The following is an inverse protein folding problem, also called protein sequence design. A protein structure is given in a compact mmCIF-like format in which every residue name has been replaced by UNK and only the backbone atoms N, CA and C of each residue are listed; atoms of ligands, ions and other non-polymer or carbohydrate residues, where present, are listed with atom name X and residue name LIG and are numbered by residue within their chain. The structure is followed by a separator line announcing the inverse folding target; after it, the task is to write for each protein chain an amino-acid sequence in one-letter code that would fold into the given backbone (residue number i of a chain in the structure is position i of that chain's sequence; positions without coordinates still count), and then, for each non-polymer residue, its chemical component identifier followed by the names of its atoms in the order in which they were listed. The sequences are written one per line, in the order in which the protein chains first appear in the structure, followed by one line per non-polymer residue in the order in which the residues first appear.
data_IF_635216708644
#
_entry.id   IF_635216708644
#
_cell.length_a   1.000
_cell.length_b   1.000
_cell.length_c   1.000
_cell.angle_alpha   90.00
_cell.angle_beta   90.00
_cell.angle_gamma   90.00
#
_symmetry.space_group_name_H-M   'P 1'
#
loop_
_entity.id
_entity.type
_entity.pdbx_description
1 polymer ?
#
# COMPACT_ATOMS: atom_id res chain seq x y z
N UNK A 1 -3.66 19.97 11.65
CA UNK A 1 -3.50 20.85 9.74
C UNK A 1 -2.54 20.43 8.79
N UNK A 2 -2.82 19.32 8.15
CA UNK A 2 -1.12 18.98 7.21
C UNK A 2 -0.22 20.24 6.55
N UNK A 3 0.91 19.95 6.34
CA UNK A 3 2.18 20.56 6.29
C UNK A 3 1.69 22.01 5.13
N UNK A 4 0.99 21.09 4.08
CA UNK A 4 0.56 21.30 2.58
C UNK A 4 -0.62 23.13 3.38
N UNK A 5 -1.65 22.44 3.87
CA UNK A 5 -2.11 23.27 4.41
C UNK A 5 -1.92 24.57 5.09
N UNK A 6 -0.70 24.24 5.77
CA UNK A 6 0.03 25.15 6.61
C UNK A 6 0.72 26.05 6.15
N UNK A 7 1.41 25.76 5.07
CA UNK A 7 1.91 26.07 3.59
C UNK A 7 1.09 27.55 3.20
N UNK A 8 0.21 26.87 2.52
CA UNK A 8 -0.79 27.48 1.62
C UNK A 8 -1.41 28.96 2.55
N UNK A 9 -2.15 28.04 4.29
CA UNK A 9 -2.69 29.86 5.25
C UNK A 9 -1.39 30.07 5.20
N UNK A 10 0.18 29.86 5.88
CA UNK A 10 1.13 31.34 5.98
C UNK A 10 1.15 32.34 4.75
N UNK A 11 0.98 31.40 3.05
CA UNK A 11 1.17 32.50 1.70
C UNK A 11 0.19 33.47 1.87
N UNK A 12 -0.95 32.69 2.08
CA UNK A 12 -2.51 33.25 1.79
C UNK A 12 -2.47 35.01 3.47
N UNK A 13 -2.04 34.55 4.54
CA UNK A 13 -1.88 35.54 5.83
C UNK A 13 -1.32 36.52 5.36
N UNK A 14 0.42 36.70 4.45
CA UNK A 14 0.93 37.35 4.11
C UNK A 14 0.31 38.30 2.91
N UNK A 15 -0.32 37.57 1.93
CA UNK A 15 -0.95 38.23 1.16
C UNK A 15 -2.02 39.12 1.41
N UNK A 16 -2.95 38.71 2.38
CA UNK A 16 -3.90 39.43 2.79
C UNK A 16 -3.56 40.56 3.66
N UNK A 17 -2.22 40.68 4.61
CA UNK A 17 -1.29 41.37 5.15
C UNK A 17 -1.09 42.61 4.73
N UNK A 18 -0.69 42.38 3.47
CA UNK A 18 0.19 42.68 2.18
C UNK A 18 -0.64 43.69 1.36
N UNK A 19 -1.88 43.04 1.34
CA UNK A 19 -3.04 44.00 0.65
C UNK A 19 -3.94 44.48 1.33
N UNK A 20 -3.69 45.11 2.56
CA UNK A 20 -4.23 45.92 3.67
C UNK A 20 -5.60 45.24 4.31
N UNK A 21 -5.68 43.87 4.04
CA UNK A 21 -7.54 43.24 4.04
C UNK A 21 -6.81 42.59 5.53
N UNK A 22 -5.86 42.21 6.51
CA UNK A 22 -5.56 41.93 7.55
C UNK A 22 -4.67 42.76 8.13
N UNK A 23 -4.89 43.49 9.54
CA UNK A 23 -3.59 43.95 10.22
C UNK A 23 -2.55 42.96 10.29
N UNK A 24 -1.19 43.04 10.18
CA UNK A 24 -0.26 42.10 10.61
C UNK A 24 -0.52 41.59 12.28
N UNK A 25 -0.79 42.42 13.14
CA UNK A 25 -1.90 41.68 14.60
C UNK A 25 -2.14 40.58 14.17
N UNK A 26 -3.49 41.05 13.51
CA UNK A 26 -4.32 39.95 12.95
C UNK A 26 -3.48 38.91 12.33
N UNK A 27 -3.22 38.60 11.62
CA UNK A 27 -2.14 37.77 10.33
C UNK A 27 -1.83 36.92 11.54
N UNK A 28 -0.85 37.35 12.89
CA UNK A 28 -0.28 36.60 13.56
C UNK A 28 -1.25 35.90 14.57
N UNK A 29 -2.05 36.61 15.44
CA UNK A 29 -3.41 36.04 15.98
C UNK A 29 -3.43 34.91 15.12
N UNK A 30 -3.95 34.84 13.68
CA UNK A 30 -4.75 33.29 13.33
C UNK A 30 -3.28 32.55 13.22
N UNK A 31 -2.22 33.19 12.94
CA UNK A 31 -1.12 32.21 12.18
C UNK A 31 -0.75 31.14 13.72
N UNK A 32 -0.90 31.86 14.73
CA UNK A 32 -1.13 31.14 16.08
C UNK A 32 -1.96 30.47 16.91
N UNK A 33 -3.08 30.71 16.12
CA UNK A 33 -4.34 29.78 16.24
C UNK A 33 -4.12 28.59 15.61
N UNK A 34 -3.50 28.19 14.26
CA UNK A 34 -3.12 27.11 13.90
C UNK A 34 -1.20 26.67 14.19
N UNK A 35 -0.50 27.04 14.73
CA UNK A 35 0.52 26.84 14.95
C UNK A 35 1.29 27.03 13.88
N UNK A 36 1.04 28.32 12.73
CA UNK A 36 2.07 28.88 11.35
C UNK A 36 3.07 29.63 12.34
N UNK A 37 4.29 29.65 11.08
CA UNK A 37 5.26 30.92 11.37
C UNK A 37 4.98 31.33 10.23
N UNK A 38 4.85 32.89 10.31
CA UNK A 38 4.54 34.04 9.10
C UNK A 38 5.80 34.48 8.45
N UNK A 39 6.82 34.63 9.81
CA UNK A 39 7.80 35.14 9.15
C UNK A 39 8.94 34.34 8.63
N UNK A 40 8.67 33.02 8.26
CA UNK A 40 9.54 32.15 7.49
C UNK A 40 8.72 31.27 6.49
N UNK A 41 8.61 32.06 4.85
CA UNK A 41 8.59 31.40 4.40
C UNK A 41 9.93 30.66 4.12
N UNK A 42 10.06 29.43 4.35
CA UNK A 42 11.50 28.09 4.14
C UNK A 42 10.38 28.06 2.64
N UNK A 43 10.63 28.49 2.05
CA UNK A 43 10.43 28.07 0.00
C UNK A 43 10.45 27.03 0.13
N UNK A 44 9.19 25.72 -0.33
CA UNK A 44 9.41 24.40 0.04
C UNK A 44 11.07 23.81 -1.37
N UNK A 45 11.22 24.71 -1.81
CA UNK A 45 12.25 24.61 -2.67
C UNK A 45 13.93 23.97 -2.12
N UNK A 46 13.73 25.01 -0.75
CA UNK A 46 15.43 25.59 -0.30
C UNK A 46 15.15 24.30 0.72
N UNK A 47 13.72 23.55 1.37
CA UNK A 47 13.83 22.57 2.21
C UNK A 47 14.17 21.50 1.21
N UNK A 48 13.23 21.25 0.30
CA UNK A 48 13.68 19.77 -0.84
C UNK A 48 15.50 19.84 -1.24
N UNK A 49 16.31 20.81 -1.23
CA UNK A 49 17.38 21.53 -1.81
C UNK A 49 18.30 20.86 -0.77
N UNK A 50 17.87 21.20 0.75
CA UNK A 50 18.80 20.70 1.78
C UNK A 50 18.49 19.22 1.86
N UNK A 51 17.09 17.86 1.96
CA UNK A 51 16.94 17.28 1.82
C UNK A 51 17.91 16.18 0.97
N UNK A 52 18.00 16.81 -0.36
CA UNK A 52 18.65 16.26 -1.37
C UNK A 52 20.49 16.38 -1.61
N UNK A 53 20.74 17.10 -0.64
CA UNK A 53 22.27 17.69 -0.02
C UNK A 53 22.33 16.96 1.06
N UNK A 54 21.85 16.37 2.09
CA UNK A 54 21.46 15.45 3.04
C UNK A 54 21.78 13.99 2.73
N UNK A 55 20.95 13.70 1.69
CA UNK A 55 20.88 12.57 0.91
C UNK A 55 22.62 11.89 0.25
N UNK A 56 22.80 12.69 -0.75
CA UNK A 56 23.90 12.92 -1.37
C UNK A 56 25.30 13.11 -0.34
N UNK A 57 25.57 13.87 0.41
CA UNK A 57 26.35 13.80 1.65
C UNK A 57 26.14 12.65 2.04
N UNK A 58 24.84 11.72 2.54
CA UNK A 58 25.00 10.32 2.87
C UNK A 58 25.35 9.29 2.07
N UNK A 59 24.86 9.71 0.67
CA UNK A 59 25.48 8.48 -0.29
C UNK A 59 27.09 8.56 -0.51
N UNK A 60 27.90 10.07 -0.48
CA UNK A 60 29.01 10.14 -0.56
C UNK A 60 29.67 9.38 0.96
N UNK A 61 29.23 9.33 2.18
CA UNK A 61 30.03 8.80 3.01
C UNK A 61 29.58 7.27 2.67
N UNK A 62 28.51 6.72 2.73
CA UNK A 62 28.36 4.94 2.01
C UNK A 62 29.49 4.93 1.17
N UNK A 63 29.29 5.62 -0.33
CA UNK A 63 30.53 4.97 -0.83
C UNK A 63 31.70 5.26 -0.78
N UNK A 64 32.26 6.20 0.19
CA UNK A 64 33.68 6.03 0.97
C UNK A 64 34.19 4.71 1.77
N UNK A 65 33.50 4.48 2.24
CA UNK A 65 33.48 4.02 3.33
C UNK A 65 33.25 2.26 2.86
N UNK A 66 32.79 2.21 1.59
CA UNK A 66 32.05 1.02 0.59
C UNK A 66 33.57 0.71 0.05
N UNK A 67 34.57 2.08 -0.59
CA UNK A 67 35.71 1.91 -1.46
C UNK A 67 36.50 1.14 -0.69
N UNK A 68 36.64 1.67 0.62
CA UNK A 68 37.90 1.49 1.92
C UNK A 68 37.57 0.13 2.51
N UNK A 69 36.10 -0.98 2.26
CA UNK A 69 35.47 -1.74 3.23
C UNK A 69 36.49 -3.16 3.73
N UNK A 70 37.20 -3.36 2.11
CA UNK A 70 37.75 -4.57 2.45
C UNK A 70 39.59 -4.46 2.99
N UNK A 71 39.74 -3.86 3.39
CA UNK A 71 40.68 -2.50 4.69
C UNK A 71 40.86 -2.33 5.55
N UNK A 72 39.35 -2.23 6.09
CA UNK A 72 38.80 -2.07 7.33
C UNK A 72 39.38 -3.41 8.12
N UNK A 73 39.84 -3.30 9.28
CA UNK A 73 40.12 -4.96 10.17
C UNK A 73 38.60 -5.36 10.37
N UNK A 74 38.00 -6.97 10.58
CA UNK A 74 36.70 -7.65 10.73
C UNK A 74 36.22 -6.72 11.97
N UNK A 75 36.83 -7.31 13.29
CA UNK A 75 36.76 -6.35 14.25
C UNK A 75 36.23 -4.83 14.22
N UNK A 76 37.11 -4.29 13.77
CA UNK A 76 37.03 -2.42 13.23
C UNK A 76 35.34 -2.38 13.06
N UNK A 77 35.47 -2.90 11.58
CA UNK A 77 33.86 -2.99 11.01
C UNK A 77 32.35 -3.42 12.06
N UNK A 78 32.63 -4.77 12.84
CA UNK A 78 31.44 -4.62 13.95
C UNK A 78 31.27 -3.55 14.65
N UNK A 79 32.40 -3.42 15.32
CA UNK A 79 32.34 -2.59 16.53
C UNK A 79 31.95 -1.30 15.89
N UNK A 80 32.31 -0.76 14.49
CA UNK A 80 31.29 0.95 13.78
C UNK A 80 29.99 0.33 13.83
N UNK A 81 29.49 -0.24 13.59
CA UNK A 81 28.27 -1.11 13.27
C UNK A 81 27.26 -1.18 14.43
N UNK A 82 27.77 -1.82 15.66
CA UNK A 82 27.44 -1.97 16.56
C UNK A 82 26.99 -0.08 17.53
N UNK A 83 28.33 0.46 17.36
CA UNK A 83 28.44 1.57 18.08
C UNK A 83 27.45 2.60 17.22
N UNK A 84 26.75 2.66 15.67
CA UNK A 84 26.39 3.14 15.04
C UNK A 84 24.84 2.83 15.61
N UNK A 85 24.61 1.33 15.99
CA UNK A 85 23.17 1.31 15.96
C UNK A 85 22.85 1.52 17.45
N UNK A 86 24.08 1.78 18.16
CA UNK A 86 23.87 2.26 19.53
C UNK A 86 23.57 3.68 19.74
N UNK A 87 24.09 4.83 18.82
CA UNK A 87 24.32 6.02 18.38
C UNK A 87 23.14 6.53 18.88
N UNK A 88 22.53 5.42 17.02
CA UNK A 88 20.90 5.94 16.46
C UNK A 88 19.78 5.86 17.38
N UNK A 89 19.86 4.56 18.03
CA UNK A 89 18.78 4.15 19.13
C UNK A 89 19.46 5.10 20.73
N UNK A 90 20.30 5.48 21.03
CA UNK A 90 20.59 6.66 22.12
C UNK A 90 19.94 7.84 21.94
N UNK A 91 19.81 8.19 20.22
CA UNK A 91 19.37 9.63 19.77
C UNK A 91 18.27 9.63 19.29
N UNK A 92 17.42 8.79 19.60
CA UNK A 92 15.85 7.97 19.33
C UNK A 92 15.47 8.62 20.99
N UNK A 93 15.91 7.83 21.69
CA UNK A 93 15.47 7.51 23.40
C UNK A 93 15.42 9.28 23.68
N UNK A 94 16.99 9.64 23.52
CA UNK A 94 17.32 11.05 24.23
C UNK A 94 15.74 12.22 23.38
N UNK A 95 15.42 11.93 21.77
CA UNK A 95 14.15 13.13 21.68
C UNK A 95 13.40 12.42 22.23
N UNK A 96 13.05 11.25 22.07
CA UNK A 96 11.25 11.07 23.30
C UNK A 96 11.57 11.30 24.34
N UNK A 97 13.05 11.18 25.07
CA UNK A 97 12.64 11.81 26.98
C UNK A 97 12.30 13.77 26.71
N UNK A 98 12.92 14.53 25.30
CA UNK A 98 12.29 15.86 25.34
C UNK A 98 10.88 16.13 24.73
N UNK A 99 9.91 14.96 24.18
CA UNK A 99 8.86 14.96 24.22
C UNK A 99 8.64 15.07 22.71
N UNK A 100 9.69 15.06 21.94
CA UNK A 100 9.80 15.29 20.18
C UNK A 100 9.47 13.68 19.72
N UNK A 101 8.50 12.45 19.81
CA UNK A 101 7.95 12.19 19.43
C UNK A 101 8.50 11.53 17.72
N UNK A 102 8.38 12.57 17.20
CA UNK A 102 8.15 12.11 15.54
C UNK A 102 9.55 11.89 15.38
N UNK A 103 10.63 13.35 16.13
CA UNK A 103 12.18 12.82 15.62
C UNK A 103 12.17 11.53 16.24
N UNK A 104 12.05 11.06 17.18
CA UNK A 104 12.27 9.83 18.06
C UNK A 104 12.09 8.55 16.96
N UNK A 105 10.82 8.53 16.53
CA UNK A 105 10.22 7.19 15.52
C UNK A 105 10.94 7.59 14.83
N UNK A 106 11.49 8.65 13.78
CA UNK A 106 12.26 8.57 12.80
C UNK A 106 13.59 8.09 13.15
N UNK A 107 14.50 8.54 13.99
CA UNK A 107 15.44 7.89 14.75
C UNK A 107 15.70 6.47 14.96
N UNK A 108 14.48 5.99 15.62
CA UNK A 108 14.60 4.28 15.46
C UNK A 108 13.66 3.71 14.65
N UNK A 109 13.36 3.99 13.35
CA UNK A 109 13.38 3.96 12.27
C UNK A 109 14.51 3.90 11.66
N UNK A 110 15.51 4.93 11.67
CA UNK A 110 16.84 5.09 11.06
C UNK A 110 18.09 3.76 12.01
N UNK A 111 17.30 3.13 13.37
CA UNK A 111 17.77 2.38 13.97
C UNK A 111 18.02 0.90 13.39
N UNK A 112 16.05 0.87 13.25
CA UNK A 112 15.69 -0.55 12.37
C UNK A 112 17.17 -0.76 11.47
N UNK A 113 16.81 0.12 10.34
CA UNK A 113 17.69 -0.08 8.89
C UNK A 113 19.04 -0.39 9.31
N UNK A 114 19.77 0.41 10.34
CA UNK A 114 21.42 0.09 10.71
C UNK A 114 21.19 -1.51 11.15
N UNK A 115 20.12 -1.55 11.81
CA UNK A 115 20.39 -3.12 12.60
C UNK A 115 20.56 -4.19 11.58
N UNK A 116 19.49 -3.79 10.94
CA UNK A 116 18.90 -4.73 9.19
C UNK A 116 20.37 -5.10 8.87
N UNK A 117 21.06 -3.78 8.14
CA UNK A 117 22.10 -3.33 7.73
C UNK A 117 23.50 -4.20 8.13
N UNK A 118 23.19 -3.82 9.54
CA UNK A 118 24.47 -4.82 10.44
C UNK A 118 24.36 -6.27 10.32
N UNK A 119 23.32 -7.06 10.63
CA UNK A 119 22.90 -8.66 10.51
C UNK A 119 24.02 -8.73 9.10
N UNK A 120 23.25 -7.94 8.01
CA UNK A 120 23.70 -8.53 6.48
C UNK A 120 25.43 -7.94 6.89
N UNK A 121 25.69 -7.28 6.98
CA UNK A 121 27.32 -6.80 6.70
C UNK A 121 28.06 -8.37 7.91
N UNK A 122 27.79 -8.39 9.00
CA UNK A 122 28.01 -9.66 10.19
C UNK A 122 28.10 -10.85 9.40
N UNK A 123 26.57 -11.11 8.38
CA UNK A 123 26.73 -12.51 8.20
C UNK A 123 27.70 -12.34 6.66
N UNK A 124 28.06 -11.40 6.12
CA UNK A 124 29.17 -11.39 5.45
C UNK A 124 30.63 -11.45 5.49
N UNK A 125 30.88 -11.21 6.64
CA UNK A 125 32.24 -11.04 7.22
C UNK A 125 32.48 -12.05 7.80
N UNK A 126 31.68 -12.89 8.25
CA UNK A 126 31.75 -14.38 9.14
C UNK A 126 31.44 -15.26 8.22
N UNK A 127 30.50 -14.86 7.11
CA UNK A 127 30.19 -16.19 5.65
C UNK A 127 29.39 -17.34 7.42
N UNK A 128 28.38 -16.46 7.60
CA UNK A 128 27.37 -17.16 8.38
C UNK A 128 26.10 -17.00 7.65
N UNK A 129 26.11 -17.13 5.96
CA UNK A 129 24.76 -17.48 5.13
C UNK A 129 24.80 -18.77 4.35
N UNK A 130 24.31 -19.94 5.78
CA UNK A 130 23.43 -20.80 4.97
C UNK A 130 21.91 -20.53 4.31
N UNK A 131 21.36 -19.87 5.71
CA UNK A 131 19.74 -19.81 5.35
C UNK A 131 19.34 -18.43 5.33
N UNK A 132 19.41 -17.74 4.45
CA UNK A 132 19.45 -16.57 4.65
C UNK A 132 18.34 -15.91 5.09
N UNK A 133 16.83 -16.56 5.26
CA UNK A 133 15.40 -16.04 6.03
C UNK A 133 15.61 -15.73 7.77
N UNK A 134 16.66 -16.69 8.30
CA UNK A 134 16.97 -16.10 9.19
C UNK A 134 17.93 -14.89 9.82
N UNK A 135 18.22 -14.30 8.64
CA UNK A 135 18.93 -13.07 8.84
C UNK A 135 17.81 -11.70 8.98
N UNK A 136 16.73 -12.18 8.51
CA UNK A 136 15.40 -11.42 7.62
C UNK A 136 14.39 -11.45 8.88
N UNK A 137 14.42 -12.84 9.68
CA UNK A 137 13.78 -13.02 10.93
C UNK A 137 14.51 -12.14 12.36
N UNK A 138 15.28 -12.44 12.25
CA UNK A 138 16.09 -11.57 13.49
C UNK A 138 16.31 -10.39 13.23
N UNK A 139 15.90 -9.74 12.02
CA UNK A 139 15.94 -8.21 11.51
C UNK A 139 14.38 -7.82 12.18
N UNK A 140 13.82 -9.13 11.72
CA UNK A 140 11.91 -8.74 11.94
C UNK A 140 11.81 -8.17 13.57
N UNK A 141 12.06 -9.54 14.30
CA UNK A 141 12.26 -9.14 15.27
C UNK A 141 12.72 -8.03 16.38
N UNK A 142 13.75 -7.66 16.04
CA UNK A 142 14.56 -6.74 16.64
C UNK A 142 13.80 -5.14 16.12
N UNK A 143 13.13 -5.43 14.67
CA UNK A 143 12.15 -3.79 14.33
C UNK A 143 10.73 -3.63 14.97
N UNK A 144 10.10 -5.18 15.68
CA UNK A 144 9.24 -5.20 16.15
C UNK A 144 9.04 -4.56 17.75
N UNK A 145 10.75 -4.69 18.74
CA UNK A 145 10.70 -3.83 19.53
C UNK A 145 10.71 -2.29 20.10
N UNK A 146 10.82 -1.62 19.10
CA UNK A 146 10.84 -0.63 19.45
C UNK A 146 9.32 0.04 18.78
N UNK A 147 9.03 -0.63 17.96
CA UNK A 147 7.41 -0.30 17.56
C UNK A 147 6.50 -0.97 19.03
N UNK A 148 6.69 -1.64 19.47
CA UNK A 148 5.71 -2.59 20.40
C UNK A 148 6.04 -1.45 21.73
N UNK A 149 6.88 -1.23 22.31
CA UNK A 149 7.05 0.02 23.23
C UNK A 149 7.06 1.27 23.08
N UNK A 150 6.81 1.76 21.67
CA UNK A 150 6.30 3.62 21.44
C UNK A 150 4.72 2.89 21.24
N UNK A 151 4.45 1.49 20.59
CA UNK A 151 3.24 1.85 19.90
C UNK A 151 2.97 2.98 18.66
N UNK A 152 3.99 2.78 17.92
CA UNK A 152 3.75 3.17 16.71
C UNK A 152 3.34 2.72 15.21
N UNK A 153 2.76 3.41 14.73
CA UNK A 153 2.21 2.78 13.17
C UNK A 153 3.39 2.89 12.65
N UNK A 154 3.82 3.96 12.12
CA UNK A 154 5.15 3.73 11.54
C UNK A 154 6.14 3.02 11.81
N UNK A 155 6.31 3.00 12.97
CA UNK A 155 7.31 1.26 13.42
C UNK A 155 6.72 -0.13 12.92
N UNK A 156 5.76 0.08 13.41
CA UNK A 156 5.15 -1.43 13.69
C UNK A 156 4.60 -1.58 12.12
N UNK A 157 4.41 -0.61 11.40
CA UNK A 157 4.14 -0.97 9.66
C UNK A 157 5.48 -1.60 9.00
N UNK A 158 6.50 -0.76 9.18
CA UNK A 158 7.73 -0.86 8.48
C UNK A 158 8.32 -2.60 9.10
N UNK A 159 7.95 -2.80 10.40
CA UNK A 159 8.19 -4.02 10.97
C UNK A 159 7.45 -5.08 10.15
N UNK A 160 6.27 -4.88 10.17
CA UNK A 160 5.62 -6.24 9.30
C UNK A 160 5.82 -6.33 7.96
N UNK A 161 6.15 -5.15 7.56
CA UNK A 161 6.97 -5.31 6.08
C UNK A 161 8.34 -6.08 5.92
N UNK A 162 8.84 -5.98 6.62
CA UNK A 162 10.16 -6.94 7.54
C UNK A 162 9.19 -8.27 7.32
N UNK A 163 8.97 -8.95 8.27
CA UNK A 163 8.46 -10.09 8.68
C UNK A 163 7.74 -10.57 7.36
N UNK A 164 6.88 -9.90 6.43
CA UNK A 164 6.59 -10.04 5.14
C UNK A 164 7.52 -10.79 4.47
N UNK A 165 8.45 -10.05 4.63
CA UNK A 165 9.96 -10.33 3.71
C UNK A 165 10.54 -11.51 4.16
N UNK A 166 10.61 -11.45 5.43
CA UNK A 166 10.46 -12.63 6.02
C UNK A 166 10.07 -14.40 5.58
N UNK A 167 8.98 -14.11 5.24
CA UNK A 167 7.84 -15.09 5.18
C UNK A 167 7.83 -15.27 4.01
N UNK A 168 7.96 -14.70 3.14
CA UNK A 168 7.89 -14.77 1.51
C UNK A 168 9.32 -15.59 1.31
N UNK A 169 10.20 -15.04 2.14
CA UNK A 169 11.78 -15.91 2.05
C UNK A 169 11.80 -17.46 2.27
N UNK A 170 11.10 -17.59 3.75
CA UNK A 170 11.33 -18.79 4.32
C UNK A 170 10.59 -19.68 3.18
N UNK A 171 9.54 -19.55 3.30
CA UNK A 171 8.46 -20.37 2.33
C UNK A 171 9.06 -20.47 0.92
N UNK A 172 10.16 -19.84 0.18
CA UNK A 172 10.76 -19.84 -1.11
C UNK A 172 12.01 -20.86 -0.79
N UNK A 173 12.50 -21.19 0.47
CA UNK A 173 13.40 -21.85 0.72
C UNK A 173 13.05 -23.29 1.54
N UNK A 174 11.91 -23.13 2.22
CA UNK A 174 11.33 -24.57 2.40
C UNK A 174 10.54 -25.37 0.80
N UNK A 175 11.21 -24.64 -0.48
CA UNK A 175 10.44 -25.73 -1.70
C UNK A 175 8.76 -25.69 -1.85
N UNK A 176 8.09 -24.32 -1.61
CA UNK A 176 6.81 -24.85 -1.63
C UNK A 176 6.63 -23.90 -2.61
N UNK A 177 7.38 -24.68 -3.92
CA UNK A 177 6.60 -23.59 -5.00
C UNK A 177 5.82 -24.87 -5.35
N UNK A 178 5.26 -25.68 -4.70
CA UNK A 178 4.05 -26.46 -5.04
C UNK A 178 2.94 -26.50 -4.27
N UNK A 179 1.80 -26.45 -4.98
CA UNK A 179 0.73 -26.20 -4.20
C UNK A 179 0.44 -26.65 -3.00
N UNK A 180 0.68 -25.64 -1.44
CA UNK A 180 -0.20 -25.76 -0.63
C UNK A 180 1.20 -26.53 -0.04
N UNK A 181 2.25 -25.59 -0.05
CA UNK A 181 3.44 -25.35 0.62
C UNK A 181 3.53 -24.71 2.06
N UNK A 182 4.37 -25.66 2.94
CA UNK A 182 4.13 -24.76 4.46
C UNK A 182 4.54 -23.36 4.41
N UNK A 183 3.49 -23.07 5.54
CA UNK A 183 3.71 -21.49 5.23
C UNK A 183 4.17 -21.46 6.80
N UNK A 184 5.18 -20.22 6.78
CA UNK A 184 6.14 -20.39 8.40
C UNK A 184 4.76 -19.87 9.62
N UNK A 185 4.29 -20.53 10.38
CA UNK A 185 3.15 -19.83 11.20
C UNK A 185 3.65 -19.21 12.21
N UNK A 186 5.14 -18.86 12.76
CA UNK A 186 5.71 -17.99 13.01
C UNK A 186 5.49 -16.41 12.46
N UNK A 187 4.69 -16.20 11.10
CA UNK A 187 4.38 -15.21 10.67
C UNK A 187 3.04 -14.41 11.31
N UNK A 188 2.29 -15.68 11.60
CA UNK A 188 0.90 -14.80 12.45
C UNK A 188 1.47 -14.34 13.55
N UNK A 189 2.38 -14.41 14.84
CA UNK A 189 3.05 -14.14 15.38
C UNK A 189 3.02 -12.27 15.56
N UNK A 190 3.70 -12.27 14.54
CA UNK A 190 3.79 -11.02 14.04
C UNK A 190 3.09 -10.02 13.31
N UNK A 191 2.10 -10.76 12.79
CA UNK A 191 0.74 -10.40 12.84
C UNK A 191 -0.38 -10.12 13.65
N UNK A 192 -0.17 -10.80 14.85
CA UNK A 192 -0.63 -10.18 15.94
C UNK A 192 0.19 -9.24 16.69
N UNK A 193 1.35 -8.75 17.04
CA UNK A 193 2.36 -7.80 17.20
C UNK A 193 1.46 -6.21 16.15
N UNK A 194 1.24 -6.26 15.17
CA UNK A 194 1.06 -5.73 14.32
C UNK A 194 -0.18 -5.29 14.54
N UNK A 195 -1.63 -5.83 14.56
CA UNK A 195 -2.41 -5.03 15.15
C UNK A 195 -2.73 -5.16 16.70
N UNK A 196 -2.01 -5.25 17.67
CA UNK A 196 -1.85 -4.83 18.98
C UNK A 196 -1.39 -3.43 18.19
N UNK A 197 -0.12 -3.26 17.45
CA UNK A 197 -0.02 -1.99 17.20
C UNK A 197 -1.18 -1.46 16.96
N UNK A 198 -1.76 -1.71 15.77
CA UNK A 198 -2.53 -0.78 15.01
C UNK A 198 -4.00 -0.24 16.23
N UNK A 199 -4.18 -1.33 17.40
CA UNK A 199 -5.45 -1.24 18.03
C UNK A 199 -5.05 0.10 18.53
N UNK A 200 -3.75 0.76 18.70
CA UNK A 200 -2.81 1.74 19.71
C UNK A 200 -2.97 3.15 18.99
N UNK A 201 -2.29 2.73 17.95
CA UNK A 201 -2.49 3.80 16.46
C UNK A 201 -2.34 3.68 15.44
N UNK A 202 -3.83 3.49 14.72
CA UNK A 202 -4.30 2.91 13.61
C UNK A 202 -3.69 4.63 12.50
N UNK A 203 -2.80 4.66 12.07
CA UNK A 203 -1.74 5.04 11.27
C UNK A 203 -2.04 4.02 9.69
N UNK A 204 -1.88 5.29 8.76
CA UNK A 204 -1.81 4.38 7.16
C UNK A 204 -0.49 3.34 7.29
N UNK A 205 0.44 3.77 7.60
CA UNK A 205 1.73 2.56 7.19
C UNK A 205 1.14 0.92 7.74
N UNK A 206 1.04 1.05 9.47
CA UNK A 206 0.40 -0.15 9.62
C UNK A 206 -0.59 -0.94 8.90
N UNK A 207 -1.67 -0.15 8.91
CA UNK A 207 -2.96 -0.43 7.60
C UNK A 207 -2.53 -1.00 6.37
N UNK A 208 -1.27 -0.49 5.57
CA UNK A 208 -1.27 -1.04 4.33
C UNK A 208 -0.31 -2.18 4.58
N UNK A 209 0.57 -2.19 5.77
CA UNK A 209 1.11 -3.42 6.18
C UNK A 209 0.25 -4.65 6.64
N UNK A 210 -0.66 -4.12 7.26
CA UNK A 210 -1.51 -5.35 7.99
C UNK A 210 -2.39 -5.83 6.22
N UNK A 211 -2.64 -4.93 5.53
CA UNK A 211 -3.40 -4.98 4.16
C UNK A 211 -2.26 -6.71 3.36
N UNK A 212 -1.38 -6.03 3.32
CA UNK A 212 -0.35 -7.15 2.76
C UNK A 212 0.20 -7.80 3.12
N UNK A 213 -0.03 -8.15 4.70
CA UNK A 213 0.57 -9.02 5.26
C UNK A 213 -0.34 -10.23 5.33
N UNK A 214 -1.55 -9.88 5.55
CA UNK A 214 -2.90 -10.82 5.45
C UNK A 214 -3.09 -10.98 3.73
N UNK A 215 -2.43 -10.47 3.28
CA UNK A 215 -3.09 -11.25 1.49
C UNK A 215 -2.28 -12.08 1.40
N UNK A 216 -0.51 -11.76 1.65
CA UNK A 216 0.78 -12.35 1.45
C UNK A 216 0.77 -13.92 2.35
N UNK A 217 -0.32 -13.75 3.34
CA UNK A 217 -0.19 -14.88 4.34
C UNK A 217 -1.18 -16.02 3.80
N UNK A 218 -2.21 -15.26 2.94
CA UNK A 218 -3.59 -16.49 2.78
C UNK A 218 -3.01 -16.67 1.18
N UNK A 219 -2.21 -16.00 0.42
CA UNK A 219 -2.99 -16.11 -0.95
C UNK A 219 -1.30 -16.60 -1.39
N UNK A 220 -0.21 -16.03 -0.75
CA UNK A 220 1.59 -16.26 -0.96
C UNK A 220 1.62 -15.37 -2.40
N UNK A 221 2.86 -14.79 -2.67
CA UNK A 221 3.38 -13.82 -3.65
C UNK A 221 3.38 -14.91 -4.70
N UNK A 222 4.51 -16.15 -4.56
CA UNK A 222 4.64 -16.86 -5.63
C UNK A 222 3.44 -17.69 -6.19
N UNK A 223 2.23 -17.63 -6.45
CA UNK A 223 1.15 -18.12 -6.94
C UNK A 223 0.92 -17.33 -8.47
N UNK A 224 2.48 -16.74 -8.69
CA UNK A 224 2.05 -16.02 -10.38
C UNK A 224 1.24 -17.05 -11.32
N UNK A 225 1.38 -18.66 -11.92
CA UNK A 225 1.29 -18.95 -12.77
C UNK A 225 -0.33 -19.08 -12.59
N UNK A 226 -1.07 -18.95 -11.53
CA UNK A 226 -2.47 -19.07 -11.55
C UNK A 226 -3.12 -17.67 -11.36
N UNK A 227 -2.78 -16.45 -11.97
CA UNK A 227 -2.94 -15.35 -11.85
C UNK A 227 -4.07 -15.10 -12.19
N UNK A 228 -4.44 -15.43 -13.53
CA UNK A 228 -5.00 -14.59 -14.68
C UNK A 228 -6.92 -15.29 -14.08
N UNK A 229 -6.98 -16.13 -13.59
CA UNK A 229 -8.64 -16.72 -14.11
C UNK A 229 -9.33 -16.74 -12.64
N UNK A 230 -8.61 -17.46 -11.78
CA UNK A 230 -9.37 -17.99 -10.49
C UNK A 230 -9.36 -16.50 -8.99
N UNK A 231 -7.80 -16.23 -9.38
CA UNK A 231 -6.97 -15.03 -8.27
C UNK A 231 -7.89 -13.78 -8.52
N UNK A 232 -8.28 -13.22 -9.64
CA UNK A 232 -9.11 -11.89 -10.00
C UNK A 232 -10.14 -11.73 -8.90
N UNK A 233 -11.47 -13.07 -9.14
CA UNK A 233 -12.92 -12.70 -8.10
C UNK A 233 -12.04 -12.40 -6.63
N UNK A 234 -10.98 -13.69 -6.34
CA UNK A 234 -10.23 -13.94 -4.98
C UNK A 234 -9.75 -12.24 -4.19
N UNK A 235 -9.38 -11.73 -5.36
CA UNK A 235 -8.70 -10.37 -4.79
C UNK A 235 -9.65 -9.39 -4.76
N UNK A 236 -10.20 -8.89 -5.67
CA UNK A 236 -11.51 -8.35 -5.68
C UNK A 236 -12.77 -8.44 -4.18
N UNK A 237 -13.04 -9.94 -3.94
CA UNK A 237 -13.86 -10.13 -2.62
C UNK A 237 -12.69 -10.10 -1.73
N UNK A 238 -11.18 -9.75 -1.77
CA UNK A 238 -10.90 -9.04 -0.33
C UNK A 238 -10.53 -8.02 -0.26
N UNK A 239 -10.41 -7.17 -1.27
CA UNK A 239 -10.54 -5.96 -1.22
C UNK A 239 -12.01 -5.23 -1.13
N UNK A 240 -13.05 -5.71 -1.42
CA UNK A 240 -14.16 -5.44 -0.67
C UNK A 240 -14.27 -5.53 0.42
N UNK A 241 -13.93 -6.62 1.31
CA UNK A 241 -13.76 -7.14 2.50
C UNK A 241 -13.25 -6.17 3.51
N UNK A 242 -11.79 -5.95 2.61
CA UNK A 242 -11.08 -4.33 3.20
C UNK A 242 -11.94 -3.48 3.65
N UNK A 243 -13.08 -2.99 2.29
CA UNK A 243 -14.00 -1.57 2.19
C UNK A 243 -15.28 -2.27 2.88
N UNK A 244 -15.62 -3.06 3.44
CA UNK A 244 -16.64 -3.83 4.38
C UNK A 244 -16.24 -3.28 6.24
N UNK A 245 -14.83 -3.59 6.18
CA UNK A 245 -14.40 -3.64 7.21
C UNK A 245 -14.33 -1.89 7.84
N UNK A 246 -14.00 -1.11 6.67
CA UNK A 246 -13.75 0.37 7.02
C UNK A 246 -14.82 0.93 7.58
N UNK A 247 -15.94 0.63 6.59
CA UNK A 247 -17.15 1.09 6.83
C UNK A 247 -17.63 0.53 8.09
N UNK A 248 -17.38 -0.83 8.73
CA UNK A 248 -17.74 -1.32 10.12
C UNK A 248 -16.89 -0.06 11.10
N UNK A 249 -15.67 -0.53 11.34
CA UNK A 249 -14.75 0.45 11.79
C UNK A 249 -15.13 2.06 11.73
N UNK A 250 -15.66 2.36 11.07
CA UNK A 250 -16.11 4.27 11.01
C UNK A 250 -17.63 4.20 11.47
N UNK A 251 -18.50 3.77 11.48
CA UNK A 251 -19.44 3.12 12.31
C UNK A 251 -19.12 2.71 14.13
N UNK A 252 -18.26 2.29 14.19
CA UNK A 252 -17.39 1.61 15.42
C UNK A 252 -17.04 2.86 16.35
N UNK A 253 -16.53 4.07 15.05
CA UNK A 253 -15.50 5.88 15.93
C UNK A 253 -14.50 5.57 15.57
N UNK A 254 -13.71 4.77 14.77
CA UNK A 254 -12.59 4.33 14.13
C UNK A 254 -12.42 5.21 13.20
N UNK A 255 -12.77 6.25 12.86
CA UNK A 255 -12.48 6.61 11.49
C UNK A 255 -10.84 6.73 11.31
N UNK A 256 -10.17 7.23 11.71
CA UNK A 256 -8.45 7.11 10.86
C UNK A 256 -8.15 5.97 10.51
N UNK A 257 -8.00 4.58 11.20
CA UNK A 257 -7.72 3.37 10.87
C UNK A 257 -8.98 3.24 9.30
N UNK A 258 -10.12 3.33 9.94
CA UNK A 258 -11.05 3.52 8.66
C UNK A 258 -10.69 3.97 7.15
N UNK A 259 -10.36 5.18 7.13
CA UNK A 259 -9.78 5.91 6.23
C UNK A 259 -8.93 5.72 5.27
N UNK A 260 -7.99 4.95 6.16
CA UNK A 260 -6.49 4.38 5.74
C UNK A 260 -7.12 2.98 4.21
N UNK A 261 -8.06 1.81 5.52
CA UNK A 261 -8.36 1.06 5.09
C UNK A 261 -9.21 1.16 3.67
N UNK A 262 -9.97 1.92 3.79
CA UNK A 262 -10.53 1.79 2.52
C UNK A 262 -10.24 2.67 1.03
N UNK A 263 -9.26 3.45 1.66
CA UNK A 263 -8.38 3.67 0.16
C UNK A 263 -7.27 3.12 0.12
N UNK A 264 -7.09 2.27 1.07
CA UNK A 264 -6.07 0.67 0.38
C UNK A 264 -6.57 0.12 -0.51
N UNK A 265 -7.68 -0.46 0.09
CA UNK A 265 -8.67 -1.63 -0.60
C UNK A 265 -8.97 -1.06 -1.65
N UNK A 266 -9.58 0.31 -1.98
CA UNK A 266 -10.30 0.73 -3.16
C UNK A 266 -9.24 0.55 -3.88
N UNK A 267 -7.90 1.26 -3.75
CA UNK A 267 -6.69 1.27 -4.55
C UNK A 267 -5.96 -0.09 -5.62
N UNK A 268 -6.35 -1.19 -4.28
CA UNK A 268 -6.00 -2.44 -5.00
C UNK A 268 -6.95 -2.85 -5.68
N UNK A 269 -8.24 -2.98 -5.32
CA UNK A 269 -9.17 -3.59 -6.28
C UNK A 269 -9.31 -2.85 -7.60
N UNK A 270 -9.04 -1.38 -7.47
CA UNK A 270 -9.22 -0.30 -9.02
C UNK A 270 -7.90 -1.36 -9.70
N UNK A 271 -6.83 -1.45 -9.30
CA UNK A 271 -5.46 -2.24 -9.96
C UNK A 271 -5.76 -3.39 -10.05
N UNK A 272 -6.49 -4.40 -9.68
CA UNK A 272 -7.14 -5.68 -9.66
C UNK A 272 -7.73 -5.31 -11.44
N UNK A 273 -8.77 -4.49 -11.09
CA UNK A 273 -9.37 -4.82 -12.12
C UNK A 273 -9.10 -4.01 -13.60
N UNK A 274 -8.14 -3.55 -13.29
CA UNK A 274 -7.41 -2.65 -14.50
C UNK A 274 -6.33 -3.74 -14.88
N UNK A 275 -6.02 -4.65 -14.04
CA UNK A 275 -4.52 -5.52 -14.08
C UNK A 275 -5.24 -6.53 -15.21
N UNK A 276 -6.48 -6.74 -14.93
CA UNK A 276 -7.41 -8.03 -15.73
C UNK A 276 -7.18 -7.45 -16.67
N UNK A 277 -7.76 -6.44 -17.11
CA UNK A 277 -8.13 -5.92 -18.30
C UNK A 277 -6.96 -6.04 -19.39
N UNK A 278 -5.89 -5.54 -18.69
CA UNK A 278 -4.67 -5.63 -19.68
C UNK A 278 -3.73 -7.13 -19.63
N UNK A 279 -4.13 -7.87 -18.89
CA UNK A 279 -3.40 -9.55 -18.80
C UNK A 279 -4.30 -9.83 -19.97
N UNK A 280 -5.54 -9.59 -20.72
CA UNK A 280 -6.02 -10.58 -21.86
C UNK A 280 -5.33 -9.72 -22.98
N UNK A 281 -5.24 -8.96 -23.04
CA UNK A 281 -4.22 -7.94 -24.05
C UNK A 281 -2.84 -8.23 -24.03
N UNK A 282 -2.20 -8.46 -22.80
CA UNK A 282 -0.36 -8.76 -22.58
C UNK A 282 -0.37 -10.39 -23.06
N UNK A 283 -0.88 -11.24 -22.86
CA UNK A 283 -1.07 -12.84 -22.59
C UNK A 283 -1.53 -13.20 -23.62
N UNK A 284 -2.69 -12.86 -24.57
CA UNK A 284 -2.86 -13.53 -25.75
C UNK A 284 -4.22 -14.46 -24.96
N UNK A 285 -4.97 -15.20 -26.00
CA UNK A 285 -6.60 -15.40 -25.96
C UNK A 285 -5.91 -17.53 -25.84
N UNK A 286 -4.57 -17.33 -26.07
CA UNK A 286 -4.12 -18.98 -26.60
C UNK A 286 -3.35 -19.63 -25.36
N UNK A 287 -2.49 -18.74 -24.95
CA UNK A 287 -1.65 -19.12 -23.58
C UNK A 287 -2.58 -19.22 -22.30
N UNK A 288 -3.57 -18.61 -22.11
CA UNK A 288 -4.84 -18.96 -21.14
C UNK A 288 -5.22 -19.92 -21.31
N UNK A 289 -4.92 -21.80 -21.16
CA UNK A 289 -5.82 -22.73 -21.16
C UNK A 289 -6.42 -22.58 -19.36
N UNK A 290 -7.44 -21.77 -19.66
CA UNK A 290 -8.73 -21.46 -18.58
C UNK A 290 -9.22 -23.38 -18.03
N UNK A 291 -8.39 -23.65 -17.01
CA UNK A 291 -9.52 -24.92 -16.83
C UNK A 291 -10.89 -24.40 -17.36
N UNK A 292 -11.19 -24.93 -18.14
CA UNK A 292 -12.47 -24.92 -18.23
C UNK A 292 -13.51 -25.18 -17.86
N UNK A 293 -13.90 -24.12 -16.60
CA UNK A 293 -14.81 -24.21 -15.49
C UNK A 293 -15.93 -24.10 -16.30
N UNK A 294 -16.46 -24.91 -17.41
CA UNK A 294 -17.26 -24.64 -18.23
C UNK A 294 -18.96 -25.28 -17.61
N UNK A 295 -18.90 -25.83 -16.61
CA UNK A 295 -19.70 -26.07 -15.69
C UNK A 295 -19.80 -25.90 -14.57
N UNK A 296 -21.35 -25.08 -14.32
CA UNK A 296 -21.76 -24.63 -12.97
C UNK A 296 -21.36 -25.01 -11.62
N UNK A 297 -21.59 -26.82 -11.68
CA UNK A 297 -20.96 -27.47 -11.38
C UNK A 297 -19.48 -27.77 -10.78
N UNK A 298 -18.91 -27.53 -11.44
CA UNK A 298 -17.18 -26.94 -11.60
C UNK A 298 -17.11 -25.87 -10.53
N UNK A 299 -17.45 -24.69 -10.76
CA UNK A 299 -17.03 -23.84 -9.91
C UNK A 299 -18.30 -24.13 -8.59
N UNK A 300 -19.31 -24.73 -8.43
CA UNK A 300 -19.82 -24.61 -7.19
C UNK A 300 -18.93 -26.22 -6.43
N UNK A 301 -17.99 -27.12 -6.86
CA UNK A 301 -17.22 -27.95 -6.06
C UNK A 301 -16.03 -27.18 -5.89
N UNK A 302 -15.83 -26.23 -6.63
CA UNK A 302 -14.37 -25.43 -6.10
C UNK A 302 -14.62 -24.37 -5.10
N UNK A 303 -15.93 -23.63 -4.95
CA UNK A 303 -16.59 -23.02 -3.88
C UNK A 303 -16.13 -23.77 -2.81
N UNK A 304 -16.80 -25.35 -2.70
CA UNK A 304 -17.09 -25.90 -1.36
C UNK A 304 -16.14 -26.90 -0.94
N UNK A 305 -15.40 -27.34 -2.05
CA UNK A 305 -14.16 -28.16 -1.77
C UNK A 305 -13.13 -27.59 -1.30
N UNK A 306 -12.54 -26.28 -1.70
CA UNK A 306 -11.19 -25.95 -2.05
C UNK A 306 -11.53 -24.36 -0.86
N UNK A 307 -9.97 -24.64 0.24
CA UNK A 307 -9.91 -23.64 1.05
C UNK A 307 -9.94 -22.34 0.83
N UNK A 308 -9.32 -21.86 -0.74
CA UNK A 308 -9.84 -20.59 -1.12
C UNK A 308 -10.94 -20.59 -1.66
N UNK A 309 -11.48 -21.18 -2.08
CA UNK A 309 -12.92 -21.06 -2.71
C UNK A 309 -13.70 -20.61 -1.05
N UNK A 310 -13.67 -21.79 -0.48
CA UNK A 310 -14.59 -21.18 1.23
C UNK A 310 -14.02 -19.50 1.65
N UNK A 311 -12.83 -19.13 1.87
CA UNK A 311 -12.34 -17.69 2.22
C UNK A 311 -13.52 -17.13 1.11
N UNK A 312 -13.40 -16.71 -0.28
CA UNK A 312 -14.05 -16.12 -0.89
C UNK A 312 -15.17 -16.10 -0.50
N UNK A 313 -16.23 -17.09 -0.20
CA UNK A 313 -17.54 -17.31 0.22
C UNK A 313 -17.40 -16.35 1.27
N UNK A 314 -16.73 -16.69 1.88
CA UNK A 314 -16.56 -16.12 3.73
C UNK A 314 -16.25 -14.15 3.16
N UNK A 315 -15.24 -14.11 2.52
CA UNK A 315 -15.26 -12.54 2.41
C UNK A 315 -16.78 -11.67 1.88
N UNK A 316 -17.23 -12.54 0.76
CA UNK A 316 -18.45 -12.16 0.31
C UNK A 316 -19.24 -11.58 1.04
N UNK A 317 -19.73 -13.01 1.93
CA UNK A 317 -21.08 -13.13 2.76
C UNK A 317 -20.65 -11.79 4.36
N UNK A 318 -19.22 -11.92 4.65
CA UNK A 318 -19.13 -11.02 5.93
C UNK A 318 -18.99 -9.21 4.85
N UNK A 319 -18.37 -9.25 3.69
CA UNK A 319 -19.39 -7.73 3.00
C UNK A 319 -20.94 -7.59 2.81
N UNK A 320 -21.41 -8.81 2.53
CA UNK A 320 -22.99 -8.43 2.76
C UNK A 320 -23.46 -8.14 4.31
N UNK A 321 -22.90 -8.79 5.05
CA UNK A 321 -23.33 -8.79 6.27
C UNK A 321 -23.56 -7.36 6.88
N UNK A 322 -21.84 -7.18 6.71
CA UNK A 322 -21.65 -5.74 7.15
C UNK A 322 -22.55 -4.48 6.38
N UNK A 323 -22.23 -4.83 4.56
CA UNK A 323 -23.43 -3.81 3.94
C UNK A 323 -24.78 -3.40 4.59
N UNK A 324 -25.78 -5.24 4.99
CA UNK A 324 -26.87 -4.97 5.77
C UNK A 324 -26.60 -4.20 7.09
N UNK A 325 -25.89 -4.42 8.00
CA UNK A 325 -25.49 -3.56 8.94
C UNK A 325 -24.94 -1.95 8.74
N UNK A 326 -24.70 -1.82 7.87
CA UNK A 326 -24.27 0.00 8.11
C UNK A 326 -25.05 0.32 7.04
N UNK A 327 -26.20 -0.58 6.76
CA UNK A 327 -27.31 0.26 5.67
C UNK A 327 -27.08 0.59 4.35
N UNK A 328 -25.45 0.14 3.76
CA UNK A 328 -24.79 0.66 2.23
C UNK A 328 -25.26 -0.06 1.33
N UNK A 329 -25.95 0.10 0.76
CA UNK A 329 -26.86 -0.77 -0.01
C UNK A 329 -25.72 -0.94 -1.77
N UNK A 330 -24.92 -0.19 -1.72
CA UNK A 330 -23.60 -0.06 -2.92
C UNK A 330 -22.78 -1.21 -2.51
N UNK A 331 -22.08 -1.64 -1.03
CA UNK A 331 -21.47 -2.52 -0.56
C UNK A 331 -22.30 -4.34 -0.59
N UNK A 332 -23.60 -4.07 -0.39
CA UNK A 332 -23.96 -5.37 -0.89
C UNK A 332 -24.29 -5.97 -2.18
N UNK A 333 -24.51 -4.64 -3.62
CA UNK A 333 -24.84 -4.73 -4.74
C UNK A 333 -23.54 -5.30 -4.76
N UNK A 334 -22.14 -4.80 -4.56
CA UNK A 334 -20.57 -4.89 -4.63
C UNK A 334 -20.55 -6.35 -4.68
N UNK A 335 -20.98 -6.51 -3.13
CA UNK A 335 -20.56 -8.00 -2.71
C UNK A 335 -21.75 -9.46 -3.60
N UNK A 336 -22.32 -9.09 -4.00
CA UNK A 336 -23.35 -10.12 -4.84
C UNK A 336 -22.43 -9.94 -6.19
N UNK A 337 -22.37 -8.80 -6.88
CA UNK A 337 -21.93 -9.17 -7.95
C UNK A 337 -20.20 -9.88 -8.21
N UNK A 338 -19.59 -9.69 -6.98
CA UNK A 338 -18.34 -10.30 -6.71
C UNK A 338 -18.28 -11.78 -6.27
N UNK A 339 -19.64 -12.26 -5.93
CA UNK A 339 -19.67 -13.32 -5.90
C UNK A 339 -20.28 -14.19 -7.25
N UNK A 340 -21.37 -13.63 -8.04
CA UNK A 340 -21.21 -13.93 -8.90
C UNK A 340 -20.39 -14.22 -10.68
N UNK A 341 -19.04 -13.47 -10.01
CA UNK A 341 -18.14 -13.55 -10.94
C UNK A 341 -17.66 -14.92 -11.59
N UNK A 342 -17.29 -15.86 -10.79
CA UNK A 342 -17.43 -17.11 -10.95
C UNK A 342 -17.85 -17.85 -11.76
N UNK A 343 -19.33 -17.45 -11.50
CA UNK A 343 -20.29 -18.16 -12.42
C UNK A 343 -20.27 -17.30 -14.03
N UNK A 344 -20.04 -16.09 -13.82
CA UNK A 344 -20.38 -16.01 -15.52
C UNK A 344 -18.99 -16.05 -16.31
N UNK A 345 -18.05 -16.46 -15.57
CA UNK A 345 -17.13 -17.26 -16.66
C UNK A 345 -17.19 -17.38 -18.05
N UNK A 346 -18.39 -18.00 -18.13
CA UNK A 346 -18.79 -18.87 -19.32
C UNK A 346 -19.23 -17.55 -20.58
N UNK A 347 -19.45 -16.46 -20.01
CA UNK A 347 -19.29 -15.67 -20.45
C UNK A 347 -18.00 -14.79 -20.99
N UNK A 348 -17.59 -14.65 -21.85
CA UNK A 348 -16.15 -14.20 -22.66
C UNK A 348 -15.88 -13.27 -21.44
N UNK A 349 -14.70 -14.04 -20.63
CA UNK A 349 -14.46 -13.17 -19.57
C UNK A 349 -13.94 -11.37 -19.66
N UNK A 350 -13.26 -11.08 -20.93
CA UNK A 350 -12.86 -10.11 -21.44
C UNK A 350 -14.10 -8.78 -21.45
N UNK A 351 -14.93 -9.69 -21.93
CA UNK A 351 -16.41 -8.51 -21.89
C UNK A 351 -16.93 -7.82 -20.84
N UNK A 352 -17.10 -9.24 -19.81
CA UNK A 352 -17.02 -8.90 -18.25
C UNK A 352 -16.98 -8.13 -17.54
N UNK A 353 -15.25 -8.51 -17.67
CA UNK A 353 -14.44 -7.80 -16.78
C UNK A 353 -14.71 -6.09 -17.30
N UNK A 354 -14.73 -5.56 -18.76
CA UNK A 354 -14.60 -4.50 -19.69
C UNK A 354 -15.80 -3.94 -18.84
N UNK A 355 -17.17 -4.52 -19.36
CA UNK A 355 -18.49 -4.46 -18.20
C UNK A 355 -18.55 -3.69 -16.97
N UNK A 356 -17.70 -4.40 -16.04
CA UNK A 356 -17.85 -4.39 -14.53
C UNK A 356 -16.89 -3.39 -14.27
N UNK A 357 -15.48 -2.84 -15.11
CA UNK A 357 -14.83 -1.79 -14.98
C UNK A 357 -15.99 -0.38 -15.25
N UNK A 358 -16.48 -0.68 -16.23
CA UNK A 358 -17.78 0.56 -17.04
C UNK A 358 -18.51 1.00 -15.81
N UNK A 359 -19.17 -0.31 -15.02
CA UNK A 359 -19.85 0.30 -14.13
C UNK A 359 -19.51 1.00 -12.68
N UNK A 360 -18.59 0.23 -12.30
CA UNK A 360 -17.76 0.24 -11.17
C UNK A 360 -17.05 1.98 -11.37
N UNK A 361 -16.63 2.04 -12.65
CA UNK A 361 -15.91 3.85 -12.75
C UNK A 361 -17.12 4.19 -13.12
N UNK A 362 -18.31 4.07 -14.00
CA UNK A 362 -19.53 5.19 -13.46
C UNK A 362 -20.16 5.30 -12.21
N UNK A 363 -19.89 4.43 -10.96
CA UNK A 363 -20.69 4.52 -9.94
C UNK A 363 -19.69 5.06 -9.00
N UNK A 364 -18.16 5.33 -9.36
CA UNK A 364 -17.00 6.38 -8.71
C UNK A 364 -17.67 7.45 -8.97
N UNK A 365 -17.85 7.74 -10.51
CA UNK A 365 -18.10 8.75 -10.76
C UNK A 365 -18.86 9.79 -10.34
N UNK A 366 -20.13 9.21 -9.74
CA UNK A 366 -21.29 9.70 -9.06
C UNK A 366 -21.14 10.09 -8.07
N UNK A 367 -20.03 9.04 -6.77
CA UNK A 367 -19.80 9.29 -5.75
C UNK A 367 -18.82 10.34 -5.81
N UNK A 368 -18.57 11.10 -6.39
CA UNK A 368 -17.72 12.18 -6.71
C UNK A 368 -15.75 11.85 -7.03
N UNK A 369 -15.79 10.81 -7.02
CA UNK A 369 -14.74 10.08 -6.64
C UNK A 369 -13.83 10.12 -8.57
N UNK A 370 -14.33 11.55 -9.03
CA UNK A 370 -14.03 11.48 -10.62
C UNK A 370 -12.85 10.68 -11.16
N UNK A 371 -11.44 11.47 -10.63
CA UNK A 371 -9.93 10.69 -11.79
C UNK A 371 -10.12 9.15 -11.71
N UNK A 372 -10.48 8.27 -10.36
CA UNK A 372 -10.54 7.24 -10.40
C UNK A 372 -11.49 6.23 -11.00
N UNK A 373 -12.71 6.87 -11.33
CA UNK A 373 -13.66 6.54 -12.34
C UNK A 373 -13.17 6.46 -13.60
N UNK A 374 -12.86 8.14 -14.19
CA UNK A 374 -12.38 8.12 -15.53
C UNK A 374 -11.08 7.35 -15.79
N UNK A 375 -10.43 6.61 -15.08
CA UNK A 375 -9.03 5.94 -15.47
C UNK A 375 -9.94 4.69 -15.49
N UNK A 376 -10.70 4.11 -14.93
CA UNK A 376 -11.07 3.01 -15.24
C UNK A 376 -11.92 2.72 -16.36
N UNK A 377 -12.97 3.84 -16.80
CA UNK A 377 -13.71 3.94 -17.95
C UNK A 377 -12.48 3.92 -18.89
N UNK A 378 -11.49 4.51 -19.21
CA UNK A 378 -10.38 5.22 -19.91
C UNK A 378 -9.81 3.92 -20.76
N UNK A 379 -9.38 2.87 -19.48
CA UNK A 379 -8.48 2.28 -19.24
C UNK A 379 -9.38 0.61 -20.05
N UNK A 380 -10.40 0.64 -19.80
CA UNK A 380 -11.38 -0.16 -21.07
C UNK A 380 -11.43 0.70 -22.34
N UNK A 381 -11.53 1.96 -22.71
CA UNK A 381 -11.23 2.24 -23.88
C UNK A 381 -10.40 1.93 -24.35
N UNK A 382 -9.23 1.99 -24.04
CA UNK A 382 -7.97 1.63 -24.70
C UNK A 382 -7.97 0.07 -25.13
N UNK A 383 -8.32 -0.77 -23.70
CA UNK A 383 -7.61 -2.17 -23.82
C UNK A 383 -8.92 -2.67 -25.38
N UNK A 384 -10.37 -2.29 -25.54
CA UNK A 384 -11.31 -2.26 -26.55
C UNK A 384 -10.36 -1.98 -27.61
N UNK A 385 -9.91 -0.23 -27.67
CA UNK A 385 -9.51 -0.30 -29.14
C UNK A 385 -8.56 -1.26 -29.75
N UNK A 386 -7.36 -1.33 -28.89
CA UNK A 386 -6.52 -2.21 -29.23
C UNK A 386 -6.87 -3.54 -30.02
N UNK A 387 -8.09 -4.11 -29.07
CA UNK A 387 -9.05 -5.83 -29.55
C UNK A 387 -9.41 -5.75 -30.98
N UNK A 388 -10.11 -4.36 -31.50
CA UNK A 388 -10.85 -4.20 -32.44
C UNK A 388 -10.10 -3.94 -33.67
N UNK A 389 -9.57 -2.96 -33.58
CA UNK A 389 -8.60 -2.06 -34.85
C UNK A 389 -7.39 -2.15 -35.01
N UNK A 390 -6.78 -2.38 -34.26
CA UNK A 390 -4.90 -2.64 -34.10
C UNK A 390 -3.96 -1.85 -34.51
N UNK A 391 -4.78 -0.68 -35.23
CA UNK A 391 -4.37 0.26 -35.65
C UNK A 391 -3.98 1.24 -34.81
N UNK A 392 -2.79 1.53 -34.90
CA UNK A 392 -1.85 2.83 -34.19
C UNK A 392 -2.29 4.06 -34.62
N UNK A 393 -2.73 4.60 -35.72
CA UNK A 393 -3.65 5.79 -35.83
C UNK A 393 -4.35 5.97 -35.59
N UNK A 394 -5.25 5.25 -35.43
CA UNK A 394 -6.70 5.08 -34.99
C UNK A 394 -6.54 5.59 -33.15
N UNK A 395 -5.75 4.81 -32.45
CA UNK A 395 -5.09 4.76 -31.10
C UNK A 395 -4.61 6.09 -30.70
N UNK A 396 -4.15 6.75 -31.81
CA UNK A 396 -3.85 8.03 -31.35
C UNK A 396 -4.25 9.12 -31.58
N UNK A 397 -5.50 8.86 -32.23
CA UNK A 397 -6.39 9.87 -32.62
C UNK A 397 -7.79 9.90 -30.84
N UNK A 398 -8.10 8.13 -31.02
CA UNK A 398 -8.75 8.14 -29.70
C UNK A 398 -8.10 9.25 -28.00
N UNK A 399 -6.58 9.05 -28.17
CA UNK A 399 -6.23 9.73 -26.64
C UNK A 399 -6.18 10.96 -26.97
N UNK A 400 -6.40 11.32 -28.27
CA UNK A 400 -6.28 13.11 -28.60
C UNK A 400 -7.55 13.31 -28.23
N UNK A 401 -8.70 12.61 -28.78
CA UNK A 401 -10.20 12.79 -28.33
C UNK A 401 -10.10 12.75 -26.76
N UNK A 402 -9.36 11.75 -25.79
CA UNK A 402 -10.06 11.88 -24.14
C UNK A 402 -9.07 12.57 -23.68
N UNK A 403 -7.87 13.26 -24.66
CA UNK A 403 -7.52 14.45 -23.65
C UNK A 403 -8.40 16.04 -24.03
N UNK A 404 -8.16 15.69 -24.82
CA UNK A 404 -9.57 16.96 -25.02
C UNK A 404 -10.73 17.26 -24.43
N UNK A 405 -11.24 15.99 -24.46
CA UNK A 405 -12.46 15.58 -23.22
C UNK A 405 -12.44 16.12 -21.87
N UNK A 406 -10.90 15.28 -21.33
CA UNK A 406 -10.85 15.90 -20.18
C UNK A 406 -9.98 17.50 -19.73
N UNK A 407 -9.33 18.11 -21.06
CA UNK A 407 -9.48 19.60 -20.65
C UNK A 407 -10.36 20.24 -20.91
N UNK A 408 -11.44 19.72 -21.50
CA UNK A 408 -12.83 20.56 -21.33
C UNK A 408 -13.70 20.69 -20.15
N UNK A 409 -13.45 19.38 -19.48
CA UNK A 409 -14.32 18.98 -18.30
C UNK A 409 -13.55 19.52 -17.34
N UNK A 410 -12.13 19.81 -17.01
CA UNK A 410 -11.07 20.29 -15.96
C UNK A 410 -11.51 21.97 -15.98
N UNK A 411 -11.97 22.62 -17.30
CA UNK A 411 -12.01 24.01 -18.00
C UNK A 411 -13.39 24.11 -16.68
N UNK A 412 -14.28 23.54 -16.62
CA UNK A 412 -15.90 23.68 -16.27
C UNK A 412 -15.96 24.10 -14.99
N UNK A 413 -15.13 23.82 -14.19
CA UNK A 413 -14.85 23.75 -12.58
C UNK A 413 -14.38 25.27 -12.01
N UNK A 414 -14.45 25.99 -12.89
CA UNK A 414 -14.16 27.49 -12.51
C UNK A 414 -15.69 28.41 -12.86
N UNK A 415 -16.68 27.88 -12.64
CA UNK A 415 -17.76 29.04 -12.00
C UNK A 415 -18.53 28.48 -10.25
#
# INVERSE_FOLDING_TARGET
MNFLRKKFLAEELNKWSAGGIIGRDQAERIAALYGVNINEPESGVNTILRIVAYLFFGCSLLVLIGANWEEIPRLARLLLILFLSALVNLGGYLQLKKGNRTYAEGLFLLGTLVFGAGIALIAQVYHLGKHMPDGILLWAIGAFVPALLLRSSLLGGVALLIAILWSQMESFYLGSYEFGGDRPTGFLFFLACAFWTAFYQSGRTIVFALFIGVFSYVYGFWRFEYFVNLLIPEILAYCLFGVAISYALAKLGRTDGAGALYGISAFFGIAALIFSLFSFMIFGKDEFEYPQISDFLAVAKWLFNNFYGALFLGFCAASCAVGVWVRQNTLIFCAVLCFALPFLNFINAEILYSLICVVVGASLIKVGRLPAGLTLIFSVAVVRYFDLVGDYIGASALFLFFALVVLALSKRKKK
#
